data_IF_512213702240
#
_entry.id   IF_512213702240
#
_cell.length_a   1.000
_cell.length_b   1.000
_cell.length_c   1.000
_cell.angle_alpha   90.00
_cell.angle_beta   90.00
_cell.angle_gamma   90.00
#
_symmetry.space_group_name_H-M   'P 1'
#
loop_
_entity.id
_entity.type
_entity.pdbx_description
1 polymer ?
#
# COMPACT_ATOMS: atom_id res chain seq x y z
N UNK A 1 51.10 41.45 44.61
CA UNK A 1 48.61 41.81 44.73
C UNK A 1 48.95 40.94 44.16
N UNK A 2 47.48 39.96 44.36
CA UNK A 2 47.10 39.10 43.65
C UNK A 2 45.35 39.33 43.51
N UNK A 3 45.46 39.81 42.02
CA UNK A 3 44.19 40.73 41.54
C UNK A 3 42.74 39.65 42.46
N UNK A 4 42.13 39.78 42.92
CA UNK A 4 40.40 39.36 43.22
C UNK A 4 40.05 38.73 42.14
N UNK A 5 39.46 37.34 42.03
CA UNK A 5 38.68 37.21 40.81
C UNK A 5 37.84 37.36 40.93
N UNK A 6 37.13 37.80 39.43
CA UNK A 6 36.29 38.56 38.67
C UNK A 6 35.28 37.42 38.71
N UNK A 7 34.26 37.36 40.21
CA UNK A 7 33.01 36.79 39.83
C UNK A 7 31.82 36.97 38.68
N UNK A 8 32.39 36.38 37.22
CA UNK A 8 31.37 36.75 36.23
C UNK A 8 29.50 36.06 36.51
N UNK A 9 29.16 36.65 36.80
CA UNK A 9 27.61 36.75 36.88
C UNK A 9 26.56 36.20 35.79
N UNK A 10 26.38 35.29 35.91
CA UNK A 10 25.37 35.11 34.48
C UNK A 10 23.92 35.46 34.27
N UNK A 11 23.99 36.70 33.31
CA UNK A 11 22.98 37.82 33.14
C UNK A 11 21.51 36.88 33.50
N UNK A 12 20.78 37.12 33.74
CA UNK A 12 19.31 36.73 34.45
C UNK A 12 18.48 36.08 33.63
N UNK A 13 18.35 37.09 32.57
CA UNK A 13 17.70 36.35 31.40
C UNK A 13 17.75 35.32 30.68
N UNK A 14 19.65 34.86 30.88
CA UNK A 14 20.05 33.09 30.62
C UNK A 14 19.43 32.33 30.63
N UNK A 15 18.71 32.59 31.92
CA UNK A 15 18.23 31.42 32.90
C UNK A 15 16.66 30.88 32.03
N UNK A 16 16.16 31.62 31.44
CA UNK A 16 14.84 31.40 31.33
C UNK A 16 15.01 30.52 29.64
N UNK A 17 15.85 31.63 29.06
CA UNK A 17 16.07 31.21 27.66
C UNK A 17 16.86 29.76 27.71
N UNK A 18 17.69 29.41 28.69
CA UNK A 18 17.95 28.43 28.65
C UNK A 18 17.42 26.96 29.14
N UNK A 19 16.24 27.61 30.01
CA UNK A 19 15.06 26.46 30.32
C UNK A 19 14.16 26.36 28.86
N UNK A 20 13.60 27.24 28.00
CA UNK A 20 13.09 27.32 26.74
C UNK A 20 14.08 26.51 26.05
N UNK A 21 14.76 26.26 25.92
CA UNK A 21 16.21 25.64 24.93
C UNK A 21 16.25 24.53 25.45
N UNK A 22 16.02 23.76 26.68
CA UNK A 22 16.40 22.64 26.73
C UNK A 22 14.61 21.93 26.79
N UNK A 23 13.40 22.34 26.84
CA UNK A 23 12.45 22.23 26.68
C UNK A 23 12.03 21.88 25.08
N UNK A 24 12.39 22.40 24.29
CA UNK A 24 12.67 22.47 22.82
C UNK A 24 13.44 21.09 22.85
N UNK A 25 14.58 20.82 23.08
CA UNK A 25 15.44 20.10 23.06
C UNK A 25 14.71 18.42 23.58
N UNK A 26 14.05 18.47 24.35
CA UNK A 26 12.89 17.37 25.10
C UNK A 26 11.99 17.30 24.05
N UNK A 27 11.36 17.97 23.68
CA UNK A 27 10.08 17.89 22.82
C UNK A 27 10.88 17.57 21.52
N UNK A 28 12.04 17.62 21.55
CA UNK A 28 12.35 17.32 19.70
C UNK A 28 12.72 16.01 19.68
N UNK A 29 13.47 15.57 20.92
CA UNK A 29 14.05 13.83 21.32
C UNK A 29 12.80 13.19 21.29
N UNK A 30 11.93 13.80 22.01
CA UNK A 30 10.13 13.32 22.48
C UNK A 30 9.50 12.88 20.89
N UNK A 31 9.72 14.13 20.22
CA UNK A 31 9.08 13.76 18.71
C UNK A 31 9.62 12.73 18.07
N UNK A 32 11.19 12.95 18.11
CA UNK A 32 12.20 11.57 17.71
C UNK A 32 12.02 10.53 17.67
N UNK A 33 12.28 10.21 19.35
CA UNK A 33 11.27 8.62 19.87
C UNK A 33 9.88 8.11 19.46
N UNK A 34 8.97 9.13 19.29
CA UNK A 34 7.65 9.03 18.87
C UNK A 34 7.22 8.33 17.88
N UNK A 35 7.08 7.05 17.66
CA UNK A 35 7.03 6.42 16.07
C UNK A 35 5.83 6.84 15.64
N UNK A 36 5.51 6.92 14.91
CA UNK A 36 3.51 7.14 13.79
C UNK A 36 3.05 5.40 14.13
N UNK A 37 2.16 5.79 14.62
CA UNK A 37 0.99 4.44 14.65
C UNK A 37 0.17 4.38 13.36
N UNK A 38 1.26 3.05 12.61
CA UNK A 38 0.07 2.82 10.88
C UNK A 38 -0.14 1.23 11.14
N UNK A 39 -1.48 1.18 10.67
CA UNK A 39 -2.18 0.03 10.15
C UNK A 39 -1.45 -1.13 10.23
N UNK A 40 -0.95 -1.85 11.09
CA UNK A 40 -0.20 -3.26 11.02
C UNK A 40 -1.27 -4.57 10.42
N UNK A 41 -0.48 -5.43 9.81
CA UNK A 41 -1.58 -6.84 9.27
C UNK A 41 -0.65 -7.79 9.39
N UNK A 42 -0.89 -9.01 9.91
CA UNK A 42 0.08 -9.72 9.92
C UNK A 42 -0.68 -10.62 8.24
N UNK A 43 0.86 -11.44 7.70
CA UNK A 43 0.29 -12.12 6.23
C UNK A 43 -0.57 -13.31 6.49
N UNK A 44 -1.81 -12.78 5.68
CA UNK A 44 -2.72 -13.84 5.40
C UNK A 44 -2.53 -15.66 5.13
N UNK A 45 -2.78 -16.20 5.88
CA UNK A 45 -2.38 -17.51 5.33
C UNK A 45 -3.47 -18.03 4.07
N UNK A 46 -2.93 -18.92 3.30
CA UNK A 46 -3.69 -18.08 2.08
C UNK A 46 -3.93 -19.69 1.72
N UNK A 47 -5.52 -19.42 1.70
CA UNK A 47 -6.07 -20.76 1.27
C UNK A 47 -6.67 -21.38 0.33
N UNK A 48 -6.41 -21.51 -0.78
CA UNK A 48 -6.88 -21.62 -2.58
C UNK A 48 -8.33 -21.87 -2.41
N UNK A 49 -9.29 -21.59 -3.10
CA UNK A 49 -10.86 -21.42 -3.46
C UNK A 49 -10.67 -21.93 -4.45
N UNK A 50 -12.37 -22.37 -5.27
CA UNK A 50 -12.99 -22.35 -6.50
C UNK A 50 -13.05 -20.80 -6.74
N UNK A 51 -13.57 -20.83 -7.77
CA UNK A 51 -13.96 -19.34 -8.39
C UNK A 51 -15.33 -19.01 -7.93
N UNK A 52 -15.45 -17.66 -7.48
CA UNK A 52 -17.01 -17.50 -7.25
C UNK A 52 -18.10 -17.45 -8.64
N UNK A 53 -19.49 -17.73 -8.19
CA UNK A 53 -20.56 -18.44 -9.07
C UNK A 53 -21.03 -16.70 -9.10
N UNK A 54 -20.27 -15.89 -8.68
CA UNK A 54 -20.97 -14.57 -9.00
C UNK A 54 -20.06 -13.62 -7.48
N UNK A 55 -20.93 -12.53 -7.26
CA UNK A 55 -19.77 -11.86 -6.42
C UNK A 55 -19.80 -12.06 -4.93
N UNK A 56 -18.36 -11.93 -4.95
CA UNK A 56 -17.40 -12.73 -3.07
C UNK A 56 -16.71 -11.11 -3.12
N UNK A 57 -16.77 -10.72 -2.02
CA UNK A 57 -15.61 -10.26 -0.89
C UNK A 57 -14.71 -10.60 0.04
N UNK A 58 -13.44 -10.02 -0.35
CA UNK A 58 -12.27 -11.16 1.01
C UNK A 58 -11.35 -9.56 1.21
N UNK A 59 -10.73 -10.13 2.30
CA UNK A 59 -9.46 -9.10 2.93
C UNK A 59 -8.42 -10.09 2.81
N UNK A 60 -7.17 -9.48 2.34
CA UNK A 60 -5.73 -10.44 1.93
C UNK A 60 -4.96 -8.77 2.55
N UNK A 61 -3.84 -10.27 3.51
CA UNK A 61 -2.49 -9.26 3.22
C UNK A 61 -1.78 -10.07 2.72
N UNK A 62 -0.98 -9.46 1.75
CA UNK A 62 -0.14 -10.17 0.83
C UNK A 62 1.55 -10.11 1.01
N UNK A 63 2.14 -10.94 1.82
CA UNK A 63 3.52 -10.37 2.31
C UNK A 63 4.52 -10.28 0.59
N UNK A 64 4.94 -8.84 0.59
CA UNK A 64 5.54 -8.77 0.03
C UNK A 64 6.94 -7.91 0.17
N UNK A 65 7.33 -8.23 1.50
CA UNK A 65 8.53 -8.15 2.21
C UNK A 65 9.97 -8.37 1.16
N UNK A 66 9.87 -9.12 0.58
CA UNK A 66 11.20 -9.95 -0.48
C UNK A 66 10.87 -8.76 -1.54
N UNK A 67 11.88 -7.78 -1.61
CA UNK A 67 12.08 -6.95 -2.69
C UNK A 67 12.65 -7.64 -3.63
N UNK A 68 13.22 -8.67 -4.11
CA UNK A 68 13.52 -9.10 -5.10
C UNK A 68 12.64 -9.68 -6.16
N UNK A 69 11.73 -10.18 -5.83
CA UNK A 69 10.51 -10.78 -6.48
C UNK A 69 9.40 -10.05 -6.49
N UNK A 70 8.08 -10.50 -7.27
CA UNK A 70 6.95 -10.08 -7.17
C UNK A 70 6.12 -11.72 -6.34
N UNK A 71 5.15 -11.13 -5.82
CA UNK A 71 4.29 -11.87 -4.68
C UNK A 71 2.94 -11.80 -5.93
N UNK A 72 3.00 -13.03 -6.82
CA UNK A 72 1.89 -12.78 -7.64
C UNK A 72 0.20 -13.24 -6.99
N UNK A 73 -0.71 -12.60 -7.00
CA UNK A 73 -1.93 -13.07 -6.42
C UNK A 73 -3.15 -13.29 -7.65
N UNK A 74 -3.72 -14.04 -7.41
CA UNK A 74 -4.94 -14.57 -8.24
C UNK A 74 -6.30 -14.17 -7.04
N UNK A 75 -7.13 -13.40 -7.66
CA UNK A 75 -7.87 -12.48 -6.45
C UNK A 75 -9.56 -13.42 -6.53
N UNK A 76 -9.62 -14.44 -7.73
CA UNK A 76 -10.53 -15.39 -8.20
C UNK A 76 -10.13 -16.43 -7.03
N UNK A 77 -9.35 -17.26 -7.15
CA UNK A 77 -8.63 -18.43 -5.87
C UNK A 77 -8.53 -18.13 -4.84
N UNK A 78 -7.69 -16.96 -4.62
CA UNK A 78 -7.40 -16.65 -3.33
C UNK A 78 -6.07 -17.19 -2.78
N UNK A 79 -5.19 -17.12 -4.01
CA UNK A 79 -3.92 -17.99 -4.42
C UNK A 79 -3.10 -17.21 -4.61
N UNK A 80 -1.79 -17.56 -4.10
CA UNK A 80 -0.48 -17.10 -4.76
C UNK A 80 -0.18 -17.81 -6.09
N UNK A 81 0.65 -17.21 -7.03
CA UNK A 81 0.86 -18.24 -8.31
C UNK A 81 2.65 -17.85 -8.45
N UNK A 82 2.71 -19.00 -8.56
CA UNK A 82 4.20 -19.11 -9.38
C UNK A 82 4.82 -18.03 -10.28
N UNK A 83 5.83 -17.46 -10.89
CA UNK A 83 6.25 -16.20 -11.71
C UNK A 83 7.11 -17.27 -12.42
N UNK A 84 6.76 -16.87 -13.68
CA UNK A 84 6.28 -15.74 -14.68
C UNK A 84 5.11 -16.39 -15.29
N UNK A 85 4.74 -17.39 -14.75
CA UNK A 85 3.22 -18.00 -15.81
C UNK A 85 1.66 -18.22 -14.90
N UNK A 86 0.77 -18.04 -15.81
CA UNK A 86 -0.27 -18.68 -15.02
C UNK A 86 -1.06 -17.43 -14.38
N UNK A 87 -2.49 -17.52 -13.82
CA UNK A 87 -3.62 -16.60 -13.95
C UNK A 87 -3.44 -15.93 -12.74
N UNK A 88 -2.80 -15.00 -12.63
CA UNK A 88 -2.67 -13.71 -11.53
C UNK A 88 -2.81 -12.94 -12.17
N UNK A 89 -3.68 -11.81 -10.92
CA UNK A 89 -4.63 -10.96 -11.46
C UNK A 89 -3.62 -9.28 -10.80
N UNK A 90 -3.28 -9.41 -9.74
CA UNK A 90 -2.38 -8.53 -9.04
C UNK A 90 -0.65 -8.60 -8.64
N UNK A 91 -0.15 -8.40 -9.00
CA UNK A 91 1.32 -8.48 -8.68
C UNK A 91 1.93 -7.24 -7.34
N UNK A 92 2.44 -7.70 -6.62
CA UNK A 92 3.07 -7.36 -5.34
C UNK A 92 4.12 -6.77 -4.89
N UNK A 93 5.00 -5.87 -5.28
CA UNK A 93 6.56 -5.71 -4.84
C UNK A 93 6.82 -4.82 -4.17
N UNK A 94 7.18 -4.71 -3.03
CA UNK A 94 6.82 -3.97 -1.86
C UNK A 94 5.98 -2.81 -1.93
N UNK A 95 6.06 -2.08 -1.86
CA UNK A 95 5.07 -1.00 -2.74
C UNK A 95 4.22 -0.93 -3.65
N UNK A 96 5.06 -1.52 -4.83
CA UNK A 96 4.71 -1.41 -6.31
C UNK A 96 3.36 -2.18 -6.48
N UNK A 97 2.91 -2.22 -7.28
CA UNK A 97 1.80 -3.18 -8.07
C UNK A 97 1.31 -2.94 -9.10
N UNK A 98 1.36 -4.40 -9.74
CA UNK A 98 1.03 -4.10 -11.68
C UNK A 98 -0.22 -5.28 -11.58
N UNK A 99 -1.07 -4.99 -12.62
CA UNK A 99 -1.76 -6.37 -13.01
C UNK A 99 -1.18 -6.88 -14.44
N UNK A 100 -1.76 -8.42 -14.48
CA UNK A 100 -1.30 -9.47 -15.56
C UNK A 100 -1.76 -8.76 -16.64
N UNK A 101 -1.41 -7.69 -17.16
CA UNK A 101 -1.89 -7.46 -18.70
C UNK A 101 -0.96 -6.03 -19.01
N UNK A 102 -0.41 -6.00 -20.92
CA UNK A 102 0.20 -5.13 -21.01
C UNK A 102 1.46 -5.60 -21.79
N UNK A 103 2.21 -5.25 -22.61
CA UNK A 103 3.25 -5.61 -23.51
C UNK A 103 4.29 -6.34 -22.60
N UNK A 104 4.71 -7.74 -22.68
CA UNK A 104 5.30 -8.60 -22.42
C UNK A 104 4.15 -9.81 -21.50
N UNK A 105 3.26 -9.39 -20.46
CA UNK A 105 2.48 -10.03 -20.21
C UNK A 105 1.27 -10.98 -20.97
N UNK A 106 1.05 -12.13 -20.08
CA UNK A 106 0.39 -13.19 -21.21
C UNK A 106 -1.87 -12.68 -20.98
N UNK A 107 -1.81 -11.99 -20.14
CA UNK A 107 -3.12 -11.84 -19.49
C UNK A 107 -3.97 -10.40 -20.48
N UNK A 108 -5.61 -10.42 -19.88
CA UNK A 108 -5.99 -8.74 -20.14
C UNK A 108 -6.19 -8.06 -19.11
N UNK A 109 -5.34 -8.19 -18.08
CA UNK A 109 -5.59 -7.73 -17.01
C UNK A 109 -4.94 -6.11 -17.15
N UNK A 110 -5.88 -5.22 -16.14
CA UNK A 110 -5.83 -3.72 -16.56
C UNK A 110 -6.33 -3.35 -14.82
N UNK A 111 -6.00 -1.72 -14.24
CA UNK A 111 -6.24 -0.99 -13.30
C UNK A 111 -7.37 0.26 -13.78
N UNK A 112 -8.16 0.66 -13.44
CA UNK A 112 -8.66 1.84 -13.56
C UNK A 112 -8.89 2.31 -11.83
N UNK A 113 -9.22 3.96 -12.00
CA UNK A 113 -9.46 4.65 -10.71
C UNK A 113 -10.77 4.61 -10.58
N UNK A 114 -11.26 4.57 -10.03
CA UNK A 114 -12.87 4.86 -9.60
C UNK A 114 -13.40 6.20 -8.88
N UNK A 115 -14.70 6.90 -9.24
CA UNK A 115 -14.96 7.60 -8.63
C UNK A 115 -16.22 7.49 -7.42
N UNK A 116 -15.68 7.81 -6.26
CA UNK A 116 -16.82 7.34 -4.89
C UNK A 116 -16.25 6.57 -4.24
N UNK A 117 -16.82 6.51 -3.06
CA UNK A 117 -16.20 5.41 -2.33
C UNK A 117 -16.76 3.94 -2.31
N UNK A 118 -16.38 2.96 -1.34
CA UNK A 118 -16.29 1.68 -1.44
C UNK A 118 -17.93 0.88 -1.50
N UNK A 119 -18.75 1.73 -0.90
CA UNK A 119 -19.90 1.25 -0.90
C UNK A 119 -20.70 1.77 -2.11
N UNK A 120 -20.22 2.57 -2.53
CA UNK A 120 -21.13 3.69 -3.75
C UNK A 120 -20.81 3.24 -5.07
N UNK A 121 -19.57 2.32 -5.13
CA UNK A 121 -19.51 1.26 -6.55
C UNK A 121 -20.08 0.14 -6.33
N UNK A 122 -20.81 0.23 -6.82
CA UNK A 122 -21.20 -1.47 -7.19
C UNK A 122 -21.15 -1.88 -8.93
N UNK A 123 -21.04 -1.38 -9.83
CA UNK A 123 -20.68 -1.54 -11.21
C UNK A 123 -19.26 -1.57 -11.85
N UNK A 124 -18.29 -2.62 -12.19
CA UNK A 124 -17.03 -1.74 -13.11
C UNK A 124 -17.24 -1.25 -14.44
N UNK A 125 -16.38 -0.05 -14.75
CA UNK A 125 -16.54 0.67 -16.33
C UNK A 125 -16.06 -0.51 -17.04
N UNK A 126 -16.70 -0.49 -18.26
CA UNK A 126 -16.95 -1.15 -19.37
C UNK A 126 -14.91 -0.92 -20.03
N UNK A 127 -14.67 -0.01 -19.71
CA UNK A 127 -13.48 0.29 -20.58
C UNK A 127 -12.43 1.86 -19.72
N UNK A 128 -11.11 2.07 -19.84
CA UNK A 128 -10.46 3.09 -18.88
C UNK A 128 -9.47 1.94 -17.98
N UNK A 129 -9.45 0.56 -18.43
CA UNK A 129 -7.89 0.25 -17.54
C UNK A 129 -7.23 0.38 -18.47
N UNK A 130 -5.68 1.44 -17.39
CA UNK A 130 -4.68 1.32 -17.87
C UNK A 130 -3.92 0.07 -17.65
N UNK A 131 -2.81 -0.42 -18.47
CA UNK A 131 -2.23 -1.71 -18.10
C UNK A 131 -0.75 -1.68 -17.55
N UNK A 132 -0.37 -2.81 -17.39
CA UNK A 132 1.15 -2.67 -16.86
C UNK A 132 2.54 -1.66 -17.93
N UNK A 133 3.04 -1.46 -17.42
CA UNK A 133 4.41 -0.67 -18.51
C UNK A 133 5.67 -1.72 -18.19
N UNK A 134 6.17 -2.65 -19.29
CA UNK A 134 7.19 -3.52 -19.18
C UNK A 134 7.13 -4.95 -18.44
N UNK A 135 8.11 -5.69 -18.68
CA UNK A 135 8.02 -6.65 -18.26
C UNK A 135 8.73 -6.90 -16.49
N UNK A 136 7.91 -8.06 -16.16
CA UNK A 136 8.23 -7.92 -14.45
C UNK A 136 9.78 -8.00 -13.94
N UNK A 137 10.34 -8.58 -14.86
CA UNK A 137 12.42 -8.72 -14.73
C UNK A 137 12.34 -7.41 -15.17
N UNK A 138 11.83 -6.45 -16.03
CA UNK A 138 12.28 -5.49 -16.59
C UNK A 138 11.97 -4.14 -15.50
N UNK A 139 11.67 -4.13 -14.53
CA UNK A 139 11.51 -3.34 -14.16
C UNK A 139 9.62 -2.41 -14.17
N UNK A 140 8.68 -3.63 -13.94
CA UNK A 140 7.16 -3.53 -14.59
C UNK A 140 6.33 -2.14 -13.76
N UNK A 141 5.78 -1.59 -14.16
CA UNK A 141 5.38 0.25 -13.45
C UNK A 141 3.77 0.00 -14.34
N UNK A 142 2.46 0.68 -12.94
CA UNK A 142 1.46 0.62 -13.61
C UNK A 142 1.22 2.39 -13.19
N UNK A 143 0.47 3.10 -14.15
CA UNK A 143 0.45 4.32 -13.87
C UNK A 143 -1.05 4.53 -13.24
N UNK A 144 -1.71 3.78 -12.65
CA UNK A 144 -2.69 3.93 -11.67
C UNK A 144 -2.55 3.48 -10.41
N UNK A 145 -1.69 2.73 -10.34
CA UNK A 145 -1.98 1.53 -9.24
C UNK A 145 -0.27 2.15 -7.82
N UNK A 146 0.40 2.88 -8.56
CA UNK A 146 2.22 3.00 -8.52
C UNK A 146 1.42 4.62 -7.16
N UNK A 147 0.18 4.70 -7.30
CA UNK A 147 0.08 6.32 -7.05
C UNK A 147 -1.21 5.59 -5.66
N UNK A 148 -1.18 4.95 -4.95
CA UNK A 148 -2.12 4.59 -4.38
C UNK A 148 -1.73 4.71 -2.67
N UNK A 149 -0.68 5.71 -2.18
CA UNK A 149 -0.49 6.82 -0.92
C UNK A 149 -0.11 7.99 -0.77
N UNK A 150 -0.02 8.42 0.31
CA UNK A 150 0.63 10.23 0.89
C UNK A 150 1.87 9.61 1.36
N UNK A 151 2.52 9.84 0.71
CA UNK A 151 3.75 9.80 1.49
C UNK A 151 3.98 10.78 3.16
N UNK A 152 4.19 11.01 3.61
CA UNK A 152 4.78 11.45 4.67
C UNK A 152 6.41 11.77 5.21
N UNK A 153 6.67 13.04 4.25
CA UNK A 153 8.09 13.16 3.95
C UNK A 153 9.28 13.18 5.18
N UNK A 154 8.52 14.02 6.54
CA UNK A 154 9.24 13.28 7.89
C UNK A 154 9.63 11.95 8.30
N UNK A 155 8.13 11.77 8.37
CA UNK A 155 8.14 9.97 8.83
C UNK A 155 8.11 8.88 8.16
N UNK A 156 8.21 8.93 6.46
CA UNK A 156 9.07 8.16 5.28
C UNK A 156 7.75 7.04 5.69
N UNK A 157 6.58 7.15 5.63
CA UNK A 157 5.26 6.88 5.92
C UNK A 157 4.46 6.80 4.67
N UNK A 158 4.29 5.39 4.09
CA UNK A 158 2.86 5.54 3.20
C UNK A 158 1.70 5.24 3.70
N UNK A 159 0.70 6.10 3.71
CA UNK A 159 -0.33 5.81 4.13
C UNK A 159 -1.16 6.13 2.75
N UNK A 160 -2.40 4.66 3.01
CA UNK A 160 -3.15 4.38 1.97
C UNK A 160 -4.17 6.04 1.92
N UNK A 161 -4.16 6.27 0.63
CA UNK A 161 -5.53 7.43 0.13
C UNK A 161 -6.44 6.84 -0.05
N UNK A 162 -8.05 6.98 0.40
CA UNK A 162 -8.80 6.56 0.70
C UNK A 162 -9.28 6.74 -0.95
N UNK A 163 -8.77 5.45 -1.92
CA UNK A 163 -9.28 5.35 -3.51
C UNK A 163 -9.59 3.98 -3.50
N UNK A 164 -10.77 3.62 -4.65
CA UNK A 164 -11.03 2.73 -4.55
C UNK A 164 -11.01 2.28 -6.80
N UNK A 165 -10.45 1.29 -6.94
CA UNK A 165 -9.85 0.44 -7.98
C UNK A 165 -10.92 -0.26 -8.49
N UNK A 166 -11.16 0.01 -9.81
CA UNK A 166 -11.63 -1.83 -10.28
C UNK A 166 -10.09 -2.23 -11.01
N UNK A 167 -10.20 -3.35 -11.16
CA UNK A 167 -9.39 -4.60 -11.42
C UNK A 167 -9.97 -5.06 -12.88
N UNK A 168 -9.70 -5.30 -13.89
CA UNK A 168 -9.88 -6.85 -14.58
C UNK A 168 -8.80 -7.28 -14.63
N UNK A 169 -9.27 -8.38 -14.41
CA UNK A 169 -8.62 -9.80 -14.31
C UNK A 169 -7.91 -10.31 -15.56
N UNK A 170 -6.69 -11.42 -15.51
CA UNK A 170 -5.56 -11.69 -16.45
C UNK A 170 -6.95 -12.30 -17.24
N UNK A 171 -8.06 -12.91 -17.09
CA UNK A 171 -9.41 -13.71 -17.76
C UNK A 171 -10.38 -12.73 -18.05
N UNK A 172 -10.04 -11.43 -18.19
CA UNK A 172 -11.22 -10.25 -17.99
C UNK A 172 -12.47 -10.63 -17.28
N UNK A 173 -12.85 -11.32 -15.93
CA UNK A 173 -13.38 -10.96 -15.23
C UNK A 173 -13.26 -9.49 -14.31
N UNK A 174 -13.96 -8.81 -13.64
CA UNK A 174 -14.12 -7.78 -12.82
C UNK A 174 -13.99 -7.45 -11.40
N UNK A 175 -13.15 -7.00 -10.72
CA UNK A 175 -12.78 -6.87 -9.30
C UNK A 175 -13.14 -5.38 -8.78
N UNK A 176 -13.21 -4.67 -7.83
CA UNK A 176 -12.86 -3.76 -7.04
C UNK A 176 -11.85 -3.90 -5.91
N UNK A 177 -11.16 -3.07 -5.82
CA UNK A 177 -10.00 -3.12 -3.79
C UNK A 177 -10.13 -1.52 -4.07
N UNK A 178 -9.73 -1.73 -2.85
CA UNK A 178 -8.82 -0.73 -1.67
C UNK A 178 -7.68 -1.27 -1.13
N UNK A 179 -6.81 -0.26 -1.02
CA UNK A 179 -5.89 -0.49 0.01
C UNK A 179 -5.81 -0.30 1.71
N UNK A 180 -5.40 -1.05 2.46
CA UNK A 180 -5.68 -0.84 4.22
C UNK A 180 -4.44 -0.83 4.91
N UNK A 181 -3.63 -1.26 4.32
CA UNK A 181 -2.72 -0.98 4.70
C UNK A 181 -1.52 -1.71 4.06
N UNK A 182 -0.23 -1.07 4.34
CA UNK A 182 1.23 -1.82 3.97
C UNK A 182 2.34 -2.51 5.16
N UNK A 183 2.08 -2.31 5.87
CA UNK A 183 3.03 -2.51 7.31
C UNK A 183 2.62 -4.12 7.98
N UNK A 184 3.48 -5.24 8.45
CA UNK A 184 3.24 -5.78 8.90
C UNK A 184 3.45 -5.66 10.37
N UNK A 185 3.03 -6.45 11.56
CA UNK A 185 3.35 -5.85 12.74
C UNK A 185 4.55 -5.28 13.05
N UNK A 186 4.99 -4.50 14.01
CA UNK A 186 5.89 -3.44 14.21
C UNK A 186 6.31 -3.01 13.63
N UNK A 187 5.31 -2.12 12.67
CA UNK A 187 5.59 -1.00 11.16
C UNK A 187 6.32 -1.42 10.48
N UNK A 188 6.85 -3.06 10.16
CA UNK A 188 7.80 -3.20 9.37
C UNK A 188 7.39 -3.14 7.75
N UNK A 189 7.72 -2.64 6.66
CA UNK A 189 7.17 -2.09 5.44
C UNK A 189 6.91 -3.76 4.28
N UNK A 190 6.06 -3.83 3.76
CA UNK A 190 5.84 -4.99 2.83
C UNK A 190 4.59 -5.99 2.82
N UNK A 191 4.00 -5.74 3.76
CA UNK A 191 2.66 -6.35 3.98
C UNK A 191 0.89 -5.75 3.50
N UNK A 192 1.58 -5.56 2.32
CA UNK A 192 0.26 -5.35 1.47
C UNK A 192 -0.87 -5.71 1.70
N UNK A 193 -2.26 -5.06 2.32
CA UNK A 193 -3.23 -5.63 2.49
C UNK A 193 -4.38 -5.00 1.88
N UNK A 194 -5.31 -5.69 0.86
CA UNK A 194 -6.09 -4.88 0.28
C UNK A 194 -7.68 -5.64 0.99
N UNK A 195 -8.49 -4.82 0.60
CA UNK A 195 -10.09 -5.19 0.70
C UNK A 195 -11.01 -5.32 -0.92
N UNK A 196 -11.09 -6.08 -1.43
CA UNK A 196 -11.23 -6.58 -2.71
C UNK A 196 -12.71 -7.72 -2.96
N UNK A 197 -13.28 -7.15 -3.96
CA UNK A 197 -14.85 -7.58 -4.18
C UNK A 197 -14.70 -8.05 -6.35
N UNK A 198 -14.86 -9.23 -5.97
CA UNK A 198 -14.55 -9.97 -7.16
C UNK A 198 -15.30 -10.63 -8.00
N UNK A 199 -15.65 -10.74 -9.01
CA UNK A 199 -17.29 -11.30 -9.90
C UNK A 199 -16.65 -12.60 -11.27
N UNK A 200 -17.20 -13.41 -10.27
CA UNK A 200 -17.03 -14.98 -11.02
C UNK A 200 -18.14 -15.08 -12.59
N UNK A 201 -19.13 -14.22 -12.44
CA UNK A 201 -19.91 -14.80 -13.02
C UNK A 201 -19.49 -13.97 -14.82
N UNK A 202 -18.44 -13.12 -14.76
CA UNK A 202 -18.26 -12.51 -15.90
C UNK A 202 -18.67 -10.84 -16.28
N UNK A 203 -19.47 -10.62 -15.18
CA UNK A 203 -20.38 -9.49 -15.27
C UNK A 203 -19.67 -8.43 -14.63
N UNK A 204 -20.34 -7.12 -15.00
CA UNK A 204 -19.71 -5.95 -14.02
C UNK A 204 -20.37 -5.61 -13.13
N UNK A 205 -21.04 -6.53 -12.34
CA UNK A 205 -21.26 -6.36 -10.73
C UNK A 205 -20.46 -6.93 -9.98
N UNK A 206 -20.37 -5.37 -8.84
CA UNK A 206 -19.26 -5.59 -7.88
C UNK A 206 -19.64 -5.28 -6.15
N UNK A 207 -21.36 -5.72 -6.70
CA UNK A 207 -21.56 -5.30 -4.80
C UNK A 207 -23.56 -6.09 -5.12
N UNK A 208 -23.69 -7.12 -4.20
CA UNK A 208 -25.10 -6.84 -4.16
C UNK A 208 -26.38 -6.51 -5.09
#
# INVERSE_FOLDING_TARGET
MRNPPVVERIPVWLYPVGGMFMVAMVLLVAASVSRPEVPEFEPTELVPRGVPSGWATDTVTIDARNGAEWALFDLETRSMVEAPAGDWDLAVKRFHMVTNGGPGLSGAGGAALLDGGWDAVTEAPASGYAVTAGALGDGATHPVLDHWYVYGFFSHILTPAPLVYALRTAEGRYAKFRILGYYCPGANPGCMTIEYAVQGDGTRQLAP
#
